data_IF_930150621368
#
_entry.id   IF_930150621368
#
_cell.length_a   1.000
_cell.length_b   1.000
_cell.length_c   1.000
_cell.angle_alpha   90.00
_cell.angle_beta   90.00
_cell.angle_gamma   90.00
#
_symmetry.space_group_name_H-M   'P 1'
#
loop_
_entity.id
_entity.type
_entity.pdbx_description
1 polymer ?
#
# COMPACT_ATOMS: atom_id res chain seq x y z
N UNK A 1 -8.05 8.05 17.93
CA UNK A 1 -6.96 7.73 18.82
C UNK A 1 -5.86 8.32 18.35
N UNK A 2 -5.68 9.18 19.45
CA UNK A 2 -4.18 9.90 19.47
C UNK A 2 -3.09 9.09 19.38
N UNK A 3 -1.95 9.43 18.63
CA UNK A 3 -0.55 8.79 18.36
C UNK A 3 0.39 9.46 19.16
N UNK A 4 0.37 9.20 20.42
CA UNK A 4 1.42 9.70 21.18
C UNK A 4 2.79 9.72 20.68
N UNK A 5 3.67 10.07 20.42
CA UNK A 5 4.85 10.55 20.11
C UNK A 5 6.17 9.53 20.75
N UNK A 6 6.71 9.18 19.81
CA UNK A 6 8.31 9.52 20.12
C UNK A 6 9.06 8.43 20.06
N UNK A 7 8.90 7.28 20.37
CA UNK A 7 9.36 6.06 19.66
C UNK A 7 8.51 4.75 19.24
N UNK A 8 9.85 4.36 18.23
CA UNK A 8 9.86 2.97 16.83
C UNK A 8 9.33 2.05 17.90
N UNK A 9 8.22 0.98 17.45
CA UNK A 9 7.72 0.05 18.00
C UNK A 9 8.69 -1.18 17.92
N UNK A 10 8.98 -1.78 19.33
CA UNK A 10 10.26 -2.86 18.99
C UNK A 10 9.55 -4.36 18.25
N UNK A 11 10.38 -4.43 17.77
CA UNK A 11 10.63 -5.93 17.24
C UNK A 11 10.39 -6.92 18.29
N UNK A 12 9.66 -8.21 17.82
CA UNK A 12 9.85 -9.44 19.09
C UNK A 12 10.45 -9.66 19.61
N UNK A 13 11.64 -9.84 18.46
CA UNK A 13 13.09 -10.34 18.75
C UNK A 13 13.97 -9.67 19.52
N UNK A 14 13.49 -7.95 19.24
CA UNK A 14 14.68 -7.33 20.41
C UNK A 14 13.94 -7.23 21.84
N UNK A 15 12.45 -7.67 21.90
CA UNK A 15 11.59 -7.27 23.11
C UNK A 15 12.26 -8.96 23.93
N UNK A 16 12.38 -10.04 22.93
CA UNK A 16 13.30 -11.42 23.07
C UNK A 16 14.81 -11.07 24.20
N UNK A 17 15.43 -10.36 23.46
CA UNK A 17 16.58 -10.33 23.91
C UNK A 17 16.74 -9.18 25.22
N UNK A 18 15.84 -8.00 25.16
CA UNK A 18 15.71 -7.49 26.48
C UNK A 18 15.16 -8.50 27.75
N UNK A 19 14.52 -9.13 27.23
CA UNK A 19 14.23 -10.18 28.85
C UNK A 19 15.26 -10.78 29.08
N UNK A 20 15.54 -11.59 28.24
CA UNK A 20 16.64 -12.14 28.32
C UNK A 20 17.93 -11.29 29.15
N UNK A 21 18.12 -10.01 29.13
CA UNK A 21 19.12 -8.96 29.64
C UNK A 21 18.41 -8.91 30.92
N UNK A 22 17.10 -9.01 31.44
CA UNK A 22 16.44 -8.34 32.54
C UNK A 22 16.52 -9.95 33.40
N UNK A 23 16.65 -11.15 32.78
CA UNK A 23 16.93 -12.66 33.61
C UNK A 23 15.85 -13.48 32.99
N UNK A 24 14.92 -12.48 32.40
CA UNK A 24 13.54 -13.02 31.73
C UNK A 24 14.11 -14.13 30.75
N UNK A 25 14.48 -15.52 30.84
CA UNK A 25 14.84 -16.28 29.48
C UNK A 25 13.71 -17.07 29.60
N UNK A 26 13.27 -17.06 28.02
CA UNK A 26 12.07 -17.31 27.41
C UNK A 26 12.23 -18.00 26.33
N UNK A 27 11.97 -19.38 25.27
CA UNK A 27 11.99 -19.95 24.50
C UNK A 27 11.37 -18.62 23.32
N UNK A 28 11.99 -18.29 22.28
CA UNK A 28 11.16 -17.38 21.05
C UNK A 28 10.38 -17.53 20.73
N UNK A 29 9.78 -19.19 20.50
CA UNK A 29 8.22 -19.55 20.32
C UNK A 29 6.89 -18.94 21.07
N UNK A 30 7.38 -19.11 22.81
CA UNK A 30 6.85 -18.83 23.68
C UNK A 30 6.40 -17.38 23.39
N UNK A 31 7.43 -16.72 23.83
CA UNK A 31 7.42 -15.03 22.89
C UNK A 31 7.00 -14.51 22.80
N UNK A 32 6.36 -15.18 21.08
CA UNK A 32 6.17 -14.96 19.84
C UNK A 32 4.55 -14.76 20.28
N UNK A 33 3.79 -16.61 20.55
CA UNK A 33 2.82 -16.87 20.89
C UNK A 33 2.16 -15.85 21.86
N UNK A 34 2.65 -15.30 22.73
CA UNK A 34 2.21 -14.62 23.75
C UNK A 34 1.83 -13.10 23.54
N UNK A 35 2.97 -12.59 21.99
CA UNK A 35 2.87 -11.44 21.68
C UNK A 35 1.41 -11.50 20.60
N UNK A 36 1.56 -12.60 20.06
CA UNK A 36 0.32 -12.76 18.84
C UNK A 36 -1.02 -13.01 19.22
N UNK A 37 -1.35 -13.65 20.37
CA UNK A 37 -2.62 -14.05 21.62
C UNK A 37 -2.88 -12.80 22.57
N UNK A 38 -1.52 -12.09 22.96
CA UNK A 38 -2.03 -11.46 24.16
C UNK A 38 -1.89 -9.51 23.93
N UNK A 39 -0.93 -9.60 22.77
CA UNK A 39 -0.48 -8.13 22.37
C UNK A 39 -0.71 -7.97 21.02
N UNK A 40 -1.50 -8.50 20.18
CA UNK A 40 -2.15 -8.79 18.61
C UNK A 40 -1.13 -8.26 17.79
N UNK A 41 0.28 -8.88 17.93
CA UNK A 41 1.72 -8.89 17.29
C UNK A 41 0.93 -9.89 16.36
N UNK A 42 1.24 -9.38 14.95
CA UNK A 42 0.60 -9.95 13.70
C UNK A 42 -0.49 -9.63 13.31
N UNK A 43 -1.59 -9.33 13.91
CA UNK A 43 -2.89 -9.06 13.36
C UNK A 43 -2.99 -7.89 12.48
N UNK A 44 -3.41 -8.27 10.79
CA UNK A 44 -3.38 -7.83 10.14
C UNK A 44 -4.65 -6.64 10.08
N UNK A 45 -4.53 -5.57 9.57
CA UNK A 45 -5.82 -4.67 9.24
C UNK A 45 -6.87 -5.66 8.60
N UNK A 46 -8.15 -5.33 9.61
CA UNK A 46 -9.33 -6.22 9.29
C UNK A 46 -9.91 -5.78 8.11
N UNK A 47 -9.88 -6.82 6.28
CA UNK A 47 -10.34 -6.25 5.25
C UNK A 47 -11.93 -5.95 5.79
N UNK A 48 -12.58 -4.77 5.80
CA UNK A 48 -13.63 -4.35 4.93
C UNK A 48 -14.27 -5.04 4.04
N UNK A 49 -15.04 -5.58 3.75
CA UNK A 49 -15.60 -5.87 2.33
C UNK A 49 -16.07 -4.78 2.19
N UNK A 50 -15.89 -4.43 0.82
CA UNK A 50 -17.08 -3.33 0.05
C UNK A 50 -17.65 -3.94 -1.21
N UNK A 51 -18.82 -3.74 -1.33
CA UNK A 51 -19.86 -4.12 -2.10
C UNK A 51 -19.32 -3.82 -3.21
N UNK A 52 -19.15 -4.47 -4.86
CA UNK A 52 -19.32 -3.56 -5.67
C UNK A 52 -20.42 -3.14 -6.14
N UNK A 53 -20.02 -1.98 -6.68
CA UNK A 53 -21.29 -1.54 -6.99
C UNK A 53 -22.09 -2.21 -8.95
N UNK A 54 -23.18 -1.13 -8.81
CA UNK A 54 -23.77 -2.05 -9.85
C UNK A 54 -23.33 -1.97 -11.01
N UNK A 55 -23.29 -2.53 -12.35
CA UNK A 55 -22.47 -2.33 -13.57
C UNK A 55 -23.05 -1.03 -14.24
N UNK A 56 -21.75 -0.35 -14.58
CA UNK A 56 -21.96 0.58 -15.28
C UNK A 56 -22.13 2.07 -14.06
N UNK A 57 -22.20 1.61 -12.91
CA UNK A 57 -22.28 2.90 -12.33
C UNK A 57 -20.99 3.55 -11.26
N UNK A 58 -19.98 2.68 -11.37
CA UNK A 58 -18.88 3.02 -10.60
C UNK A 58 -17.31 2.62 -11.23
N UNK A 59 -16.54 3.37 -11.61
CA UNK A 59 -15.42 3.10 -12.41
C UNK A 59 -14.46 3.55 -11.31
N UNK A 60 -13.36 2.65 -10.34
CA UNK A 60 -12.51 3.09 -9.73
C UNK A 60 -11.32 4.07 -10.78
N UNK A 61 -10.35 4.92 -10.76
CA UNK A 61 -9.48 5.70 -11.33
C UNK A 61 -8.44 6.11 -10.15
N UNK A 62 -7.35 5.34 -11.10
CA UNK A 62 -5.62 5.29 -10.21
C UNK A 62 -4.27 5.72 -11.38
N UNK A 63 -3.39 6.54 -10.60
CA UNK A 63 -2.45 6.76 -11.38
C UNK A 63 -1.05 5.74 -11.55
N UNK A 64 -0.76 4.62 -12.52
CA UNK A 64 0.21 4.00 -12.08
C UNK A 64 1.73 4.58 -13.14
N UNK A 65 2.85 4.65 -12.23
CA UNK A 65 3.84 5.20 -12.62
C UNK A 65 4.53 3.72 -13.67
N UNK A 66 4.80 4.18 -14.75
CA UNK A 66 5.39 2.69 -16.20
C UNK A 66 6.68 3.28 -16.28
N UNK A 67 7.30 4.14 -15.67
CA UNK A 67 9.14 4.18 -16.04
C UNK A 67 8.87 5.58 -16.85
N UNK A 68 9.93 5.29 -18.12
CA UNK A 68 10.37 6.27 -18.93
C UNK A 68 10.22 5.86 -20.53
N UNK A 69 9.94 6.57 -20.78
CA UNK A 69 10.05 6.36 -22.61
C UNK A 69 10.48 7.69 -23.08
N UNK A 70 11.20 7.41 -23.76
CA UNK A 70 11.84 8.30 -24.94
C UNK A 70 10.66 9.03 -25.95
N UNK A 71 10.52 10.73 -25.63
CA UNK A 71 9.42 11.09 -26.69
C UNK A 71 10.02 11.32 -27.62
N UNK A 72 9.63 11.16 -28.97
CA UNK A 72 9.30 10.97 -30.15
C UNK A 72 9.78 11.84 -30.68
N UNK A 73 9.24 13.03 -30.18
CA UNK A 73 9.09 14.67 -31.01
C UNK A 73 10.43 15.43 -30.03
N UNK A 74 11.52 15.02 -29.32
CA UNK A 74 12.87 15.80 -28.95
C UNK A 74 13.72 14.99 -28.36
N UNK A 75 13.51 13.58 -28.40
CA UNK A 75 14.69 12.62 -27.94
C UNK A 75 14.85 12.52 -26.82
N UNK A 76 14.05 12.99 -26.03
CA UNK A 76 14.29 13.11 -24.31
C UNK A 76 13.55 11.77 -23.60
N UNK A 77 14.00 11.43 -22.57
CA UNK A 77 13.55 10.48 -21.43
C UNK A 77 12.84 11.15 -20.71
N UNK A 78 11.21 10.66 -20.93
CA UNK A 78 10.30 11.37 -19.82
C UNK A 78 9.56 10.33 -18.80
N UNK A 79 9.31 10.52 -17.76
CA UNK A 79 8.63 9.30 -16.78
C UNK A 79 6.89 9.45 -17.74
N UNK A 80 6.68 8.30 -17.86
CA UNK A 80 5.56 7.95 -18.55
C UNK A 80 4.54 7.29 -17.23
N UNK A 81 3.13 8.00 -17.07
CA UNK A 81 1.93 7.53 -15.98
C UNK A 81 1.02 7.13 -17.07
N UNK A 82 0.32 5.98 -16.49
CA UNK A 82 -0.76 5.36 -16.94
C UNK A 82 -2.06 5.89 -15.63
N UNK A 83 -3.53 6.68 -16.14
CA UNK A 83 -4.48 6.89 -16.36
C UNK A 83 -5.46 5.67 -16.33
N UNK A 84 -5.83 4.64 -15.34
CA UNK A 84 -6.73 3.94 -15.51
C UNK A 84 -7.65 3.91 -15.03
N UNK A 85 -8.98 3.33 -15.35
CA UNK A 85 -10.42 3.39 -15.35
C UNK A 85 -10.55 1.80 -14.78
N UNK A 86 -10.70 1.51 -13.92
CA UNK A 86 -11.12 -0.29 -14.08
C UNK A 86 -12.73 0.16 -13.81
N UNK A 87 -13.74 -0.22 -14.32
CA UNK A 87 -14.77 -0.58 -14.21
C UNK A 87 -15.16 -1.54 -12.87
N UNK A 88 -15.91 -1.39 -11.74
CA UNK A 88 -15.74 -2.23 -10.64
C UNK A 88 -16.44 -3.57 -10.52
N UNK A 89 -17.73 -3.26 -11.39
CA UNK A 89 -18.25 -5.06 -11.63
C UNK A 89 -17.42 -6.15 -12.37
N UNK A 90 -17.17 -5.26 -13.86
CA UNK A 90 -16.39 -5.97 -15.13
C UNK A 90 -15.27 -6.33 -14.81
N UNK A 91 -14.59 -5.21 -14.15
CA UNK A 91 -13.15 -5.23 -14.13
C UNK A 91 -12.21 -4.67 -15.69
N UNK A 92 -13.38 -4.26 -16.14
CA UNK A 92 -12.92 -4.05 -17.86
C UNK A 92 -12.17 -2.63 -17.48
N UNK A 93 -10.46 -2.58 -17.99
CA UNK A 93 -9.70 -1.62 -17.79
C UNK A 93 -9.41 -0.98 -19.20
N UNK A 94 -9.87 0.72 -19.05
CA UNK A 94 -9.51 1.78 -19.97
C UNK A 94 -7.80 2.39 -19.70
N UNK A 95 -7.16 2.37 -20.10
CA UNK A 95 -5.50 2.88 -19.62
C UNK A 95 -5.11 3.76 -20.78
N UNK A 96 -5.23 5.25 -20.58
CA UNK A 96 -4.69 6.44 -21.18
C UNK A 96 -2.97 6.51 -20.55
N UNK A 97 -1.93 7.01 -21.46
CA UNK A 97 -0.80 7.35 -21.16
C UNK A 97 -0.60 8.70 -21.36
N UNK A 98 0.24 9.57 -19.91
CA UNK A 98 0.51 10.40 -19.89
C UNK A 98 1.95 10.93 -19.45
N UNK A 99 2.22 12.02 -20.23
CA UNK A 99 3.42 12.26 -19.32
C UNK A 99 3.61 13.30 -18.10
N UNK A 100 2.27 13.50 -18.07
CA UNK A 100 1.90 14.12 -16.12
C UNK A 100 0.13 13.76 -15.76
N UNK A 101 0.60 14.04 -14.71
CA UNK A 101 -0.98 13.56 -14.15
C UNK A 101 -1.32 14.27 -13.29
N UNK A 102 -1.43 15.27 -14.23
CA UNK A 102 -2.23 17.02 -14.08
C UNK A 102 -3.41 16.92 -14.89
N UNK A 103 -4.97 17.32 -13.96
CA UNK A 103 -6.10 17.60 -14.52
C UNK A 103 -6.06 17.58 -16.39
N UNK A 104 -5.25 18.78 -16.19
CA UNK A 104 -5.43 19.30 -17.49
C UNK A 104 -4.16 18.50 -18.61
N UNK A 105 -3.63 18.20 -18.27
CA UNK A 105 -2.85 17.02 -19.18
C UNK A 105 -3.78 15.50 -19.25
N UNK A 106 -4.57 15.25 -18.41
CA UNK A 106 -5.09 14.09 -18.98
C UNK A 106 -6.85 14.70 -19.46
N UNK A 107 -7.36 16.25 -19.24
CA UNK A 107 -8.18 16.64 -20.39
C UNK A 107 -7.94 16.84 -21.47
N UNK A 108 -6.30 17.02 -21.98
CA UNK A 108 -6.21 17.76 -23.30
C UNK A 108 -5.83 16.31 -24.27
N UNK A 109 -5.65 14.84 -23.70
CA UNK A 109 -5.54 13.53 -24.27
C UNK A 109 -3.88 13.83 -24.79
#
# INVERSE_FOLDING_TARGET
MAYTGGQRPLTVTKIHTLLARQGCVVPYRTLHRFASERCGFGRKDLTVRVADGDPGVECQVDFGYLGMLTDADDGRRRKVHALIFTAVYSRHMFVWLSYSQTLTAVIAG
#
